data_IF_493492181820
#
_entry.id   IF_493492181820
#
_cell.length_a   1.000
_cell.length_b   1.000
_cell.length_c   1.000
_cell.angle_alpha   90.00
_cell.angle_beta   90.00
_cell.angle_gamma   90.00
#
_symmetry.space_group_name_H-M   'P 1'
#
loop_
_entity.id
_entity.type
_entity.pdbx_description
1 polymer ?
#
# COMPACT_ATOMS: atom_id res chain seq x y z
N UNK A 1 -21.82 24.90 -22.20
CA UNK A 1 -21.13 24.41 -20.90
C UNK A 1 -21.61 23.00 -20.41
N UNK A 2 -20.90 22.05 -20.35
CA UNK A 2 -21.98 20.59 -20.17
C UNK A 2 -21.80 20.73 -18.81
N UNK A 3 -23.19 19.99 -18.09
CA UNK A 3 -23.85 20.15 -16.54
C UNK A 3 -22.33 19.54 -16.17
N UNK A 4 -21.40 18.90 -16.42
CA UNK A 4 -20.25 18.43 -15.84
C UNK A 4 -19.51 19.69 -15.27
N UNK A 5 -19.17 20.51 -16.34
CA UNK A 5 -18.26 21.41 -16.41
C UNK A 5 -19.30 22.66 -15.77
N UNK A 6 -20.46 22.79 -15.23
CA UNK A 6 -21.52 23.68 -14.40
C UNK A 6 -21.11 23.61 -13.02
N UNK A 7 -20.95 22.07 -12.74
CA UNK A 7 -20.59 21.28 -10.89
C UNK A 7 -19.14 21.72 -10.66
N UNK A 8 -18.21 21.32 -11.43
CA UNK A 8 -17.04 21.60 -11.14
C UNK A 8 -16.31 23.41 -11.13
N UNK A 9 -17.46 24.20 -11.90
CA UNK A 9 -17.40 25.94 -11.69
C UNK A 9 -17.88 25.78 -10.62
N UNK A 10 -18.96 26.02 -10.12
CA UNK A 10 -19.59 25.55 -8.68
C UNK A 10 -18.97 25.40 -7.50
N UNK A 11 -18.25 24.51 -7.67
CA UNK A 11 -16.95 24.07 -6.72
C UNK A 11 -16.26 25.01 -6.65
N UNK A 12 -15.23 25.70 -7.61
CA UNK A 12 -14.32 26.90 -7.51
C UNK A 12 -14.86 28.00 -6.81
N UNK A 13 -16.48 28.57 -7.08
CA UNK A 13 -16.70 29.64 -6.72
C UNK A 13 -17.51 29.16 -5.10
N UNK A 14 -17.33 28.05 -4.52
CA UNK A 14 -17.77 28.44 -3.02
C UNK A 14 -16.35 28.62 -2.08
N UNK A 15 -15.50 28.57 -2.42
CA UNK A 15 -13.99 28.63 -1.88
C UNK A 15 -13.62 29.97 -1.69
N UNK A 16 -14.53 31.30 -2.26
CA UNK A 16 -14.27 32.19 -2.08
C UNK A 16 -14.97 33.90 -1.36
N UNK A 17 -16.29 33.07 -0.59
CA UNK A 17 -17.01 33.94 -0.25
C UNK A 17 -16.83 34.26 1.75
N UNK A 18 -16.19 34.28 2.20
CA UNK A 18 -15.97 35.16 3.52
C UNK A 18 -16.25 36.35 3.59
N UNK A 19 -17.30 37.08 3.07
CA UNK A 19 -17.70 38.38 3.65
C UNK A 19 -19.39 38.21 4.20
N UNK A 20 -19.47 38.18 5.29
CA UNK A 20 -21.00 37.93 5.41
C UNK A 20 -21.99 38.90 6.22
N UNK A 21 -21.99 40.09 5.20
CA UNK A 21 -22.88 41.20 5.69
C UNK A 21 -22.78 42.14 4.30
N UNK A 22 -23.02 41.51 3.43
CA UNK A 22 -23.40 42.24 1.62
C UNK A 22 -23.69 41.36 0.86
N UNK A 23 -24.52 39.91 0.68
CA UNK A 23 -24.69 39.10 0.33
C UNK A 23 -26.45 39.52 -0.20
N UNK A 24 -26.96 39.77 -1.69
CA UNK A 24 -27.95 40.06 -2.21
C UNK A 24 -29.00 38.98 -2.07
N UNK A 25 -30.21 39.36 -2.06
CA UNK A 25 -31.49 38.37 -2.22
C UNK A 25 -31.38 37.28 -3.20
N UNK A 26 -30.86 37.67 -4.55
CA UNK A 26 -30.57 36.81 -5.54
C UNK A 26 -29.40 36.30 -5.55
N UNK A 27 -28.19 36.48 -4.85
CA UNK A 27 -27.23 35.37 -4.68
C UNK A 27 -27.65 34.22 -3.29
N UNK A 28 -28.04 35.06 -2.38
CA UNK A 28 -29.18 33.44 -1.62
C UNK A 28 -29.98 32.63 -2.09
N UNK A 29 -31.15 32.84 -3.40
CA UNK A 29 -31.65 32.16 -3.86
C UNK A 29 -31.09 31.60 -4.90
N UNK A 30 -29.71 32.38 -5.40
CA UNK A 30 -29.06 31.14 -6.66
C UNK A 30 -28.75 29.94 -5.86
N UNK A 31 -27.95 30.42 -4.21
CA UNK A 31 -27.59 29.25 -3.28
C UNK A 31 -28.63 28.24 -2.95
N UNK A 32 -29.36 28.65 -2.93
CA UNK A 32 -30.31 27.87 -2.23
C UNK A 32 -30.95 26.85 -3.59
N UNK A 33 -31.17 27.63 -4.85
CA UNK A 33 -31.51 26.48 -5.84
C UNK A 33 -30.49 25.67 -6.65
N UNK A 34 -28.88 26.22 -5.70
CA UNK A 34 -27.71 25.20 -6.30
C UNK A 34 -27.85 24.28 -5.72
N UNK A 35 -28.08 23.99 -3.92
CA UNK A 35 -27.76 23.38 -2.71
C UNK A 35 -29.32 22.71 -3.35
N UNK A 36 -30.08 22.91 -3.66
CA UNK A 36 -31.62 21.93 -4.41
C UNK A 36 -31.29 21.37 -5.08
N UNK A 37 -30.73 21.65 -6.05
CA UNK A 37 -30.03 20.74 -7.50
C UNK A 37 -29.32 20.10 -7.12
N UNK A 38 -28.38 20.05 -6.12
CA UNK A 38 -27.47 19.01 -5.75
C UNK A 38 -28.45 18.13 -4.92
N UNK A 39 -28.41 18.48 -4.20
CA UNK A 39 -29.69 17.63 -3.56
C UNK A 39 -30.18 17.01 -3.89
N UNK A 40 -31.00 17.04 -4.87
CA UNK A 40 -32.20 16.15 -5.73
C UNK A 40 -31.01 15.36 -6.69
N UNK A 41 -29.65 16.05 -6.79
CA UNK A 41 -29.22 15.07 -7.35
C UNK A 41 -28.21 13.61 -6.73
N UNK A 42 -28.23 13.98 -5.43
CA UNK A 42 -28.07 12.75 -4.42
C UNK A 42 -29.09 11.84 -4.06
N UNK A 43 -30.28 12.27 -4.39
CA UNK A 43 -31.52 11.45 -4.50
C UNK A 43 -31.52 10.34 -5.42
N UNK A 44 -31.22 11.35 -6.52
CA UNK A 44 -31.28 10.70 -8.09
C UNK A 44 -29.52 10.07 -8.80
N UNK A 45 -28.61 9.55 -7.30
CA UNK A 45 -27.58 9.26 -7.40
C UNK A 45 -27.48 7.68 -7.96
N UNK A 46 -28.44 7.30 -7.23
CA UNK A 46 -28.87 5.94 -7.31
C UNK A 46 -29.62 5.61 -8.70
N UNK A 47 -30.25 6.52 -9.31
CA UNK A 47 -30.47 6.21 -10.63
C UNK A 47 -29.32 6.91 -11.45
N UNK A 48 -27.94 7.66 -11.22
CA UNK A 48 -27.05 8.17 -12.25
C UNK A 48 -26.57 7.00 -13.04
N UNK A 49 -26.84 6.82 -13.93
CA UNK A 49 -25.86 6.16 -15.28
C UNK A 49 -24.91 6.91 -16.03
N UNK A 50 -23.73 6.58 -16.00
CA UNK A 50 -22.93 7.40 -16.44
C UNK A 50 -23.41 7.69 -18.04
N UNK A 51 -23.00 9.33 -17.96
CA UNK A 51 -24.16 10.17 -19.72
C UNK A 51 -22.87 9.57 -20.42
N UNK A 52 -23.13 8.16 -21.36
CA UNK A 52 -22.57 7.50 -22.38
C UNK A 52 -20.97 7.53 -22.04
N UNK A 53 -20.75 6.28 -21.32
CA UNK A 53 -19.50 5.36 -21.24
C UNK A 53 -18.68 5.51 -22.61
N UNK A 54 -19.37 5.47 -23.47
CA UNK A 54 -18.80 5.64 -25.10
C UNK A 54 -17.96 7.06 -25.55
N UNK A 55 -18.29 8.48 -24.18
CA UNK A 55 -17.35 9.33 -24.47
C UNK A 55 -16.15 9.40 -23.33
N UNK A 56 -16.35 8.50 -22.69
CA UNK A 56 -14.77 7.84 -21.75
C UNK A 56 -14.28 6.95 -22.64
N UNK A 57 -15.08 5.97 -22.89
CA UNK A 57 -13.98 5.06 -24.44
C UNK A 57 -13.70 5.84 -25.28
N UNK A 58 -14.11 6.62 -25.78
CA UNK A 58 -13.37 7.43 -26.85
C UNK A 58 -12.17 8.35 -26.66
N UNK A 59 -11.73 8.74 -25.66
CA UNK A 59 -10.98 9.21 -24.64
C UNK A 59 -9.46 7.83 -24.28
N UNK A 60 -10.16 6.57 -24.21
CA UNK A 60 -9.17 5.56 -24.49
C UNK A 60 -8.95 5.11 -25.04
N UNK A 61 -9.90 4.66 -26.39
CA UNK A 61 -9.54 3.45 -26.86
C UNK A 61 -9.00 4.37 -28.38
N UNK A 62 -8.15 5.29 -28.10
CA UNK A 62 -6.94 5.64 -28.82
C UNK A 62 -5.48 4.78 -28.32
N UNK A 63 -5.89 4.57 -26.77
CA UNK A 63 -4.94 3.75 -26.02
C UNK A 63 -4.98 2.17 -26.23
N UNK A 64 -3.75 1.56 -27.04
CA UNK A 64 -3.43 0.25 -27.45
C UNK A 64 -4.50 -0.41 -25.98
N UNK A 65 -4.97 -1.28 -26.70
CA UNK A 65 -5.35 -2.52 -25.26
C UNK A 65 -3.70 -2.47 -24.84
N UNK A 66 -3.98 -2.06 -23.54
CA UNK A 66 -3.09 -2.56 -22.65
C UNK A 66 -3.20 -3.86 -22.31
N UNK A 67 -3.17 -4.89 -23.41
CA UNK A 67 -2.47 -6.57 -23.10
C UNK A 67 -1.51 -6.53 -22.00
N UNK A 68 -1.46 -6.98 -20.84
CA UNK A 68 -0.68 -6.65 -20.09
C UNK A 68 -0.25 -5.45 -19.90
N UNK A 69 -0.47 -4.09 -19.53
CA UNK A 69 0.82 -3.54 -18.95
C UNK A 69 1.41 -3.78 -17.57
N UNK A 70 2.22 -5.25 -17.68
CA UNK A 70 3.81 -5.16 -17.50
C UNK A 70 3.94 -4.03 -17.66
N UNK A 71 3.92 -2.92 -17.82
CA UNK A 71 4.07 -1.57 -17.05
C UNK A 71 3.48 -2.48 -15.57
N UNK A 72 4.97 -2.92 -15.13
CA UNK A 72 5.70 -2.44 -14.31
C UNK A 72 6.02 -1.08 -14.12
N UNK A 73 5.08 -0.34 -13.64
CA UNK A 73 5.90 0.64 -12.92
C UNK A 73 6.66 0.47 -12.77
N UNK A 74 7.89 1.54 -13.30
CA UNK A 74 9.29 0.69 -13.54
C UNK A 74 9.73 0.74 -11.94
N UNK A 75 9.59 0.21 -11.25
CA UNK A 75 9.28 -0.18 -9.93
C UNK A 75 10.51 0.17 -9.32
N UNK A 76 12.05 -0.02 -10.28
CA UNK A 76 13.07 0.05 -10.72
C UNK A 76 13.26 1.50 -9.55
N UNK A 77 12.44 2.48 -10.21
CA UNK A 77 13.04 4.18 -9.26
C UNK A 77 11.71 4.48 -8.62
N UNK A 78 10.99 3.83 -8.14
CA UNK A 78 9.77 4.17 -6.68
C UNK A 78 10.23 3.13 -5.68
N UNK A 79 10.58 1.79 -5.76
CA UNK A 79 11.22 0.15 -5.14
C UNK A 79 12.20 -0.08 -5.25
N UNK A 80 13.80 0.81 -5.06
CA UNK A 80 14.89 -0.04 -5.84
C UNK A 80 14.72 -1.75 -5.29
N UNK A 81 14.80 -2.62 -6.37
CA UNK A 81 14.75 -4.03 -6.19
C UNK A 81 16.10 -4.31 -5.13
N UNK A 82 15.38 -5.49 -5.07
CA UNK A 82 16.32 -5.73 -3.41
C UNK A 82 17.54 -4.93 -2.81
N UNK A 83 17.10 -4.64 -1.63
CA UNK A 83 18.11 -4.25 -0.53
C UNK A 83 18.14 -5.27 -0.59
N UNK A 84 19.15 -6.23 -0.55
CA UNK A 84 19.74 -7.26 0.10
C UNK A 84 19.72 -7.52 1.82
N UNK A 85 18.97 -8.35 2.11
CA UNK A 85 18.67 -8.52 4.14
C UNK A 85 19.97 -8.17 4.77
N UNK A 86 20.40 -6.70 5.09
CA UNK A 86 21.51 -6.61 5.79
C UNK A 86 22.22 -7.40 6.81
N UNK A 87 22.87 -8.09 6.51
CA UNK A 87 23.58 -9.20 7.23
C UNK A 87 25.00 -8.24 8.16
N UNK A 88 24.44 -8.45 9.21
CA UNK A 88 25.80 -8.01 10.15
C UNK A 88 26.37 -8.93 11.10
N UNK A 89 27.50 -8.36 10.44
CA UNK A 89 28.27 -10.08 11.45
C UNK A 89 28.66 -9.32 12.87
N UNK A 90 28.50 -10.24 13.70
CA UNK A 90 28.85 -9.63 15.42
C UNK A 90 29.19 -10.46 16.52
N UNK A 91 30.39 -10.94 16.09
CA UNK A 91 31.22 -11.97 16.26
C UNK A 91 30.64 -12.32 18.08
N UNK A 92 30.80 -13.81 18.40
CA UNK A 92 30.41 -15.08 17.97
C UNK A 92 29.25 -15.18 16.87
N UNK A 93 28.10 -14.29 16.87
CA UNK A 93 27.00 -14.32 16.86
C UNK A 93 27.17 -13.89 15.17
N UNK A 94 26.42 -14.47 13.99
CA UNK A 94 25.57 -13.86 13.15
C UNK A 94 24.51 -13.18 12.92
N UNK A 95 24.82 -11.72 13.43
CA UNK A 95 23.07 -11.32 13.37
C UNK A 95 22.65 -10.94 11.89
N UNK A 96 21.76 -11.44 11.16
CA UNK A 96 21.37 -10.72 10.26
C UNK A 96 19.78 -10.14 10.34
N UNK A 97 20.42 -9.04 10.14
CA UNK A 97 19.01 -8.64 10.19
C UNK A 97 18.37 -7.98 8.60
N UNK A 98 17.43 -9.36 8.89
CA UNK A 98 15.94 -8.88 7.54
C UNK A 98 15.31 -7.82 7.68
N UNK A 99 15.84 -6.73 7.06
CA UNK A 99 15.27 -5.85 6.62
C UNK A 99 13.94 -5.92 5.54
N UNK A 100 12.55 -6.08 6.05
CA UNK A 100 11.41 -6.13 5.37
C UNK A 100 10.96 -5.03 4.75
N UNK A 101 11.60 -4.37 3.51
CA UNK A 101 11.33 -3.76 2.45
C UNK A 101 9.46 -3.94 2.54
N UNK A 102 8.71 -3.03 2.52
CA UNK A 102 7.64 -3.63 2.97
C UNK A 102 7.31 -3.16 1.74
N UNK A 103 7.76 -2.39 0.90
CA UNK A 103 7.81 -2.55 -0.72
C UNK A 103 7.42 -3.66 -1.47
N UNK A 104 8.77 -4.47 -1.06
CA UNK A 104 9.35 -5.60 -2.16
C UNK A 104 8.07 -6.89 -2.25
N UNK A 105 6.55 -6.93 -1.53
CA UNK A 105 5.75 -7.72 -0.69
C UNK A 105 5.22 -8.22 -2.75
N UNK A 106 5.22 -7.73 -3.57
CA UNK A 106 5.02 -8.71 -5.27
C UNK A 106 5.79 -9.63 -4.83
N UNK A 107 7.14 -9.65 -4.77
CA UNK A 107 8.13 -10.53 -5.40
C UNK A 107 7.81 -11.66 -3.54
N UNK A 108 6.90 -11.28 -2.58
CA UNK A 108 6.93 -12.33 -1.25
C UNK A 108 5.81 -13.10 -1.40
N UNK A 109 4.93 -12.36 -2.75
CA UNK A 109 3.57 -13.19 -2.75
C UNK A 109 3.67 -13.67 -4.23
N UNK A 110 4.41 -13.67 -4.62
CA UNK A 110 4.32 -14.26 -6.14
C UNK A 110 3.73 -13.29 -6.67
N UNK A 111 3.47 -13.19 -8.63
CA UNK A 111 2.53 -12.45 -8.88
C UNK A 111 1.39 -12.29 -8.76
N UNK A 112 0.63 -13.26 -8.46
CA UNK A 112 -0.71 -13.67 -8.55
C UNK A 112 -1.69 -12.53 -7.29
N UNK A 113 -0.70 -12.33 -5.96
CA UNK A 113 -1.31 -11.56 -5.00
C UNK A 113 -1.40 -10.49 -5.21
N UNK A 114 -3.02 -10.05 -5.41
CA UNK A 114 -3.50 -8.17 -5.49
C UNK A 114 -2.89 -7.52 -4.35
N UNK A 115 -2.12 -6.67 -4.41
CA UNK A 115 -1.67 -5.78 -3.31
C UNK A 115 -2.66 -5.48 -2.66
N UNK A 116 -2.95 -5.72 -1.34
CA UNK A 116 -4.36 -4.88 -0.52
C UNK A 116 -3.66 -5.00 0.77
N UNK A 117 -4.29 -3.71 1.33
CA UNK A 117 -4.54 -2.82 2.73
C UNK A 117 -4.30 -4.50 3.82
N UNK A 118 -5.14 -5.26 3.70
CA UNK A 118 -5.09 -6.50 4.25
C UNK A 118 -4.00 -7.07 4.86
N UNK A 119 -3.43 -7.50 3.60
CA UNK A 119 -1.40 -7.93 4.14
C UNK A 119 -1.02 -6.93 4.71
N UNK A 120 -0.67 -5.48 4.18
CA UNK A 120 -0.10 -4.45 5.18
C UNK A 120 -0.63 -4.50 6.64
N UNK A 121 -1.81 -4.54 6.86
CA UNK A 121 -1.91 -4.64 8.08
C UNK A 121 -1.60 -5.78 8.71
N UNK A 122 -1.60 -7.01 8.80
CA UNK A 122 -1.30 -8.35 8.91
C UNK A 122 0.01 -8.68 9.21
N UNK A 123 0.96 -7.92 8.23
CA UNK A 123 2.26 -8.42 8.03
C UNK A 123 3.19 -8.08 9.13
N UNK A 124 2.56 -6.99 10.34
CA UNK A 124 3.28 -6.95 11.49
C UNK A 124 3.35 -8.04 12.12
N UNK A 125 2.35 -8.97 12.20
CA UNK A 125 2.41 -9.73 13.37
C UNK A 125 2.37 -11.39 12.37
N UNK A 126 3.66 -11.40 11.53
CA UNK A 126 4.20 -12.57 10.89
C UNK A 126 5.30 -13.36 11.64
N UNK A 127 4.93 -14.51 11.64
CA UNK A 127 5.99 -15.55 12.28
C UNK A 127 7.17 -15.79 11.19
N UNK A 128 8.13 -15.77 10.98
CA UNK A 128 9.54 -15.71 10.10
C UNK A 128 10.03 -17.29 10.73
N UNK A 129 10.23 -18.09 10.15
CA UNK A 129 10.64 -20.09 10.50
C UNK A 129 11.59 -20.00 9.51
N UNK A 130 12.67 -19.34 10.20
CA UNK A 130 14.39 -19.97 8.91
C UNK A 130 14.09 -21.87 8.76
N UNK A 131 13.94 -22.11 7.79
CA UNK A 131 13.97 -23.83 7.70
C UNK A 131 15.66 -24.41 7.00
N UNK A 132 16.36 -23.46 6.32
CA UNK A 132 17.63 -23.88 6.25
C UNK A 132 19.05 -22.67 5.82
N UNK A 133 19.98 -23.05 6.36
CA UNK A 133 21.21 -21.94 6.00
C UNK A 133 22.25 -22.40 4.96
N UNK A 134 22.52 -21.60 4.40
CA UNK A 134 23.46 -22.27 3.23
C UNK A 134 24.73 -21.20 3.63
N UNK A 135 25.96 -21.03 3.86
CA UNK A 135 27.33 -20.77 3.99
C UNK A 135 27.80 -20.49 2.99
N UNK A 136 28.56 -19.22 3.49
CA UNK A 136 29.65 -19.71 2.01
C UNK A 136 31.06 -20.24 2.21
N UNK A 137 31.24 -21.41 2.87
CA UNK A 137 32.18 -22.18 3.06
C UNK A 137 31.57 -23.60 2.33
N UNK A 138 30.34 -23.30 2.06
CA UNK A 138 29.58 -24.83 0.91
C UNK A 138 28.48 -25.39 1.86
N UNK A 139 28.89 -25.00 3.35
CA UNK A 139 28.16 -26.01 4.74
C UNK A 139 26.88 -25.75 4.21
N UNK A 140 25.65 -26.46 4.93
CA UNK A 140 24.52 -25.61 5.02
C UNK A 140 23.99 -26.65 6.56
N UNK A 141 22.91 -25.79 7.46
CA UNK A 141 22.27 -25.93 8.29
C UNK A 141 20.68 -26.38 8.13
N UNK A 142 20.07 -27.24 9.06
CA UNK A 142 19.00 -27.15 9.04
C UNK A 142 18.11 -26.11 9.74
N UNK A 143 17.68 -25.67 9.98
CA UNK A 143 16.69 -24.49 10.80
C UNK A 143 15.47 -24.26 11.67
N UNK A 144 15.70 -25.81 11.96
CA UNK A 144 14.18 -26.50 12.73
C UNK A 144 14.08 -25.81 14.09
N UNK A 145 15.29 -25.42 15.07
CA UNK A 145 15.35 -25.03 16.12
C UNK A 145 15.80 -23.23 16.23
N UNK A 146 15.66 -22.32 15.14
CA UNK A 146 16.00 -21.53 15.13
C UNK A 146 14.80 -20.02 14.98
N UNK A 147 14.28 -20.06 16.31
CA UNK A 147 13.24 -19.49 16.53
C UNK A 147 13.66 -17.90 16.77
N UNK A 148 13.29 -16.91 15.46
CA UNK A 148 13.61 -15.66 15.23
C UNK A 148 13.81 -14.89 17.07
N UNK A 149 14.62 -14.71 18.10
CA UNK A 149 14.50 -14.18 19.48
C UNK A 149 14.23 -12.89 19.60
N UNK A 150 13.53 -11.89 18.72
CA UNK A 150 13.20 -10.65 18.77
C UNK A 150 12.92 -9.81 17.99
N UNK A 151 11.81 -9.36 17.57
CA UNK A 151 10.84 -8.25 16.54
C UNK A 151 11.14 -7.06 17.42
N UNK A 152 12.70 -6.08 17.21
CA UNK A 152 12.45 -4.70 17.75
C UNK A 152 12.17 -3.86 16.19
N UNK A 153 10.90 -3.65 16.76
CA UNK A 153 11.00 -2.27 15.57
C UNK A 153 10.41 -0.84 16.53
N UNK A 154 11.00 -0.02 16.34
CA UNK A 154 10.74 1.50 16.72
C UNK A 154 9.83 2.22 15.64
N UNK A 155 10.41 1.83 14.29
CA UNK A 155 9.77 2.59 13.07
C UNK A 155 9.49 1.52 12.06
N UNK A 156 7.90 1.15 11.45
CA UNK A 156 7.48 0.63 10.46
C UNK A 156 8.35 -1.00 10.24
N UNK A 157 8.24 -2.17 10.99
CA UNK A 157 8.42 -3.48 10.73
C UNK A 157 9.21 -3.69 9.79
N UNK A 158 10.09 -2.97 10.23
CA UNK A 158 11.81 -4.47 10.45
C UNK A 158 11.59 -5.39 11.38
N UNK A 159 12.13 -6.57 10.98
CA UNK A 159 12.16 -7.42 11.53
C UNK A 159 14.33 -8.24 11.81
N UNK A 160 14.34 -8.46 12.83
CA UNK A 160 15.78 -8.45 12.92
C UNK A 160 15.93 -9.63 13.34
N UNK A 161 16.62 -10.81 12.70
CA UNK A 161 16.63 -12.65 12.58
C UNK A 161 18.28 -12.61 13.34
N UNK A 162 18.26 -12.58 14.79
CA UNK A 162 19.24 -12.78 15.10
C UNK A 162 19.78 -14.41 15.16
N UNK A 163 20.91 -14.91 14.01
CA UNK A 163 21.16 -16.48 14.28
C UNK A 163 22.41 -16.53 14.96
N UNK A 164 22.25 -17.54 16.21
CA UNK A 164 23.47 -17.94 16.49
C UNK A 164 24.24 -18.86 15.87
N UNK A 165 26.08 -18.84 15.89
CA UNK A 165 26.75 -19.36 14.85
C UNK A 165 27.70 -18.66 14.02
N UNK A 166 28.77 -18.72 13.76
CA UNK A 166 30.25 -18.22 13.53
C UNK A 166 30.51 -18.21 12.59
N UNK A 167 30.00 -18.82 11.52
CA UNK A 167 30.16 -19.17 9.66
C UNK A 167 29.09 -17.93 9.47
N UNK A 168 29.76 -17.63 8.06
CA UNK A 168 29.40 -16.06 7.24
C UNK A 168 28.19 -17.24 6.50
N UNK A 169 27.03 -16.79 6.40
CA UNK A 169 25.67 -16.91 5.93
C UNK A 169 26.09 -16.49 4.63
N UNK A 170 25.60 -17.52 3.41
CA UNK A 170 25.15 -16.92 2.41
C UNK A 170 24.20 -16.58 1.96
N UNK A 171 22.99 -17.63 2.33
CA UNK A 171 21.62 -17.60 2.23
C UNK A 171 20.88 -18.44 3.10
N UNK A 172 19.21 -18.40 3.42
CA UNK A 172 18.72 -19.10 4.07
C UNK A 172 17.28 -19.29 3.28
N UNK A 173 16.70 -20.73 3.39
CA UNK A 173 15.24 -20.57 3.23
C UNK A 173 14.87 -20.42 4.50
N UNK A 174 13.76 -19.99 4.40
CA UNK A 174 12.66 -19.55 5.26
C UNK A 174 10.92 -19.71 4.98
N UNK A 175 10.29 -19.84 6.06
CA UNK A 175 8.81 -19.60 5.86
C UNK A 175 8.44 -18.52 6.68
N UNK A 176 7.41 -17.67 5.75
CA UNK A 176 6.61 -16.58 6.80
C UNK A 176 5.41 -17.18 6.76
N UNK A 177 5.04 -16.62 8.25
CA UNK A 177 3.73 -17.48 8.62
C UNK A 177 2.87 -16.28 8.63
N UNK A 178 1.62 -15.86 7.85
CA UNK A 178 0.77 -14.82 8.80
C UNK A 178 -0.65 -15.04 8.70
N UNK A 179 -1.33 -14.45 9.41
CA UNK A 179 -2.80 -14.94 9.44
C UNK A 179 -3.32 -13.61 8.40
N UNK A 180 -3.66 -13.62 6.85
CA UNK A 180 -4.96 -12.81 6.42
C UNK A 180 -6.27 -12.81 6.56
N UNK A 181 -6.90 -11.47 6.46
CA UNK A 181 -8.59 -11.53 6.57
C UNK A 181 -8.89 -12.87 5.07
N UNK A 182 -10.03 -14.06 5.99
CA UNK A 182 -10.27 -14.60 4.70
C UNK A 182 -11.02 -13.93 3.57
N UNK A 183 -10.08 -13.89 2.40
CA UNK A 183 -11.03 -13.66 0.78
C UNK A 183 -12.31 -14.51 1.11
N UNK A 184 -13.68 -13.88 0.68
CA UNK A 184 -14.90 -14.54 0.26
C UNK A 184 -15.35 -13.37 -1.17
N UNK A 185 -15.66 -14.66 -2.22
CA UNK A 185 -15.49 -13.77 -3.28
C UNK A 185 -16.89 -14.18 -3.82
N UNK A 186 -17.90 -12.91 -3.91
CA UNK A 186 -19.35 -13.05 -4.51
C UNK A 186 -19.30 -12.83 -5.87
N UNK A 187 -19.99 -13.31 -6.58
CA UNK A 187 -21.09 -13.19 -8.00
C UNK A 187 -21.52 -11.84 -8.10
N UNK A 188 -21.17 -10.97 -8.90
CA UNK A 188 -21.81 -9.97 -9.11
C UNK A 188 -23.16 -10.06 -10.75
N UNK A 189 -23.83 -10.03 -10.36
CA UNK A 189 -24.84 -10.06 -11.63
C UNK A 189 -25.70 -9.57 -12.08
N UNK A 190 -26.46 -8.49 -11.49
CA UNK A 190 -27.49 -7.34 -11.85
C UNK A 190 -27.65 -6.07 -10.87
N UNK A 191 -28.49 -5.13 -10.83
CA UNK A 191 -28.12 -4.60 -10.13
C UNK A 191 -29.65 -4.35 -9.28
N UNK A 192 -29.58 -4.41 -8.44
CA UNK A 192 -30.45 -4.57 -7.14
C UNK A 192 -30.14 -6.08 -5.98
N UNK A 193 -29.23 -6.60 -6.65
CA UNK A 193 -28.98 -7.79 -5.67
C UNK A 193 -28.35 -7.01 -4.59
N UNK A 194 -28.37 -7.98 -3.11
CA UNK A 194 -28.27 -7.77 -1.93
C UNK A 194 -27.27 -8.96 -1.44
N UNK A 195 -25.95 -8.49 -0.87
CA UNK A 195 -24.97 -9.72 -0.54
C UNK A 195 -25.23 -9.10 1.18
N UNK A 196 -25.33 -10.43 2.22
CA UNK A 196 -25.04 -10.10 3.52
C UNK A 196 -23.37 -10.73 3.79
N UNK A 197 -22.72 -9.58 4.10
CA UNK A 197 -21.31 -9.85 5.04
C UNK A 197 -21.44 -9.88 6.72
N UNK A 198 -20.37 -10.29 7.05
CA UNK A 198 -19.73 -10.14 8.55
C UNK A 198 -20.06 -8.84 8.58
N UNK A 199 -19.03 -7.60 7.52
CA UNK A 199 -19.05 -6.71 7.58
C UNK A 199 -20.30 -5.49 7.83
N UNK A 200 -21.59 -6.27 7.14
CA UNK A 200 -23.06 -5.56 6.68
C UNK A 200 -23.36 -5.76 5.48
N UNK A 201 -24.00 -4.91 4.68
CA UNK A 201 -24.51 -5.23 3.70
C UNK A 201 -24.11 -4.75 2.41
N UNK A 202 -24.26 -5.33 1.10
CA UNK A 202 -23.50 -4.76 0.21
C UNK A 202 -24.89 -4.55 -1.12
N UNK A 203 -25.00 -3.77 -1.39
CA UNK A 203 -26.33 -3.40 -2.74
C UNK A 203 -25.42 -2.87 -3.70
N UNK A 204 -25.70 -4.00 -4.68
CA UNK A 204 -25.45 -3.68 -5.88
C UNK A 204 -26.19 -2.98 -6.93
N UNK A 205 -25.62 -1.79 -6.91
CA UNK A 205 -26.43 -0.65 -7.65
C UNK A 205 -26.18 -0.79 -9.13
N UNK A 206 -25.45 -1.24 -9.74
CA UNK A 206 -24.46 -1.50 -11.25
C UNK A 206 -24.07 -2.41 -11.44
N UNK A 207 -24.51 -3.16 -12.48
CA UNK A 207 -22.98 -4.47 -12.41
C UNK A 207 -23.22 -4.52 -14.34
N UNK A 208 -22.66 -3.69 -15.33
CA UNK A 208 -22.69 -4.09 -16.60
C UNK A 208 -21.92 -2.65 -17.51
N UNK A 209 -21.94 -3.11 -18.21
CA UNK A 209 -21.54 -2.15 -19.66
C UNK A 209 -20.31 -0.98 -19.32
N UNK A 210 -19.09 -2.16 -18.45
CA UNK A 210 -18.33 -1.93 -18.46
C UNK A 210 -17.57 -0.95 -16.67
N UNK A 211 -18.65 -1.07 -15.92
CA UNK A 211 -18.58 -0.55 -15.00
C UNK A 211 -19.59 -1.13 -13.70
N UNK A 212 -19.03 -1.23 -12.19
CA UNK A 212 -19.87 -1.98 -11.58
C UNK A 212 -20.58 -0.64 -10.29
N UNK A 213 -20.81 -0.12 -9.67
CA UNK A 213 -21.11 0.66 -8.87
C UNK A 213 -22.10 0.10 -7.44
N UNK A 214 -21.46 -0.40 -6.33
CA UNK A 214 -22.21 -0.35 -5.19
C UNK A 214 -22.27 0.26 -4.87
N UNK A 215 -23.19 0.25 -3.33
CA UNK A 215 -23.56 0.89 -2.70
C UNK A 215 -22.87 0.00 -0.96
N UNK A 216 -22.21 0.35 -0.01
CA UNK A 216 -21.27 -0.37 1.41
C UNK A 216 -21.15 0.38 2.79
N UNK A 217 -21.12 0.03 3.70
CA UNK A 217 -21.15 0.88 4.50
C UNK A 217 -19.75 1.24 4.59
N UNK A 218 -19.34 2.58 5.17
CA UNK A 218 -18.42 2.92 4.92
C UNK A 218 -16.81 2.28 6.21
N UNK A 219 -17.58 1.51 6.88
CA UNK A 219 -16.43 0.95 7.40
C UNK A 219 -16.02 -0.35 6.58
N UNK A 220 -16.71 -0.88 5.43
CA UNK A 220 -16.19 -1.84 4.48
C UNK A 220 -15.19 -0.96 3.06
N UNK A 221 -15.33 0.13 3.02
CA UNK A 221 -14.72 1.20 2.20
C UNK A 221 -12.83 0.23 1.80
N UNK A 222 -12.38 -0.27 2.16
CA UNK A 222 -10.79 -0.68 2.37
C UNK A 222 -10.69 -2.14 2.38
N UNK A 223 -11.81 -2.96 2.98
CA UNK A 223 -11.70 -4.01 3.15
C UNK A 223 -12.69 -4.76 1.69
N UNK A 224 -12.99 -4.05 0.51
CA UNK A 224 -13.51 -4.97 -0.70
C UNK A 224 -12.84 -4.11 -1.76
N UNK A 225 -12.91 -5.35 -2.76
CA UNK A 225 -12.29 -4.75 -4.52
C UNK A 225 -13.15 -5.33 -5.04
N UNK A 226 -13.68 -4.70 -6.25
CA UNK A 226 -14.30 -5.28 -7.64
C UNK A 226 -13.03 -5.80 -8.29
N UNK A 227 -13.54 -6.88 -9.32
CA UNK A 227 -12.69 -7.60 -9.73
C UNK A 227 -13.66 -7.55 -11.44
N UNK A 228 -13.51 -7.47 -12.46
CA UNK A 228 -14.15 -8.42 -13.66
C UNK A 228 -13.31 -8.94 -14.92
N UNK A 229 -13.46 -9.69 -15.23
CA UNK A 229 -12.97 -10.82 -16.88
C UNK A 229 -13.98 -10.78 -17.70
N UNK A 230 -13.29 -10.87 -18.60
CA UNK A 230 -13.98 -10.72 -20.15
C UNK A 230 -14.62 -12.54 -20.59
N UNK A 231 -14.95 -12.18 -22.10
CA UNK A 231 -14.64 -14.23 -22.12
C UNK A 231 -14.12 -15.17 -22.08
N UNK A 232 -13.17 -15.02 -22.08
CA UNK A 232 -12.09 -15.76 -21.85
C UNK A 232 -11.27 -15.71 -20.89
N UNK A 233 -12.16 -15.76 -19.78
CA UNK A 233 -11.68 -15.71 -18.27
C UNK A 233 -10.42 -14.61 -17.91
N UNK A 234 -9.98 -13.45 -18.80
CA UNK A 234 -8.87 -12.50 -18.46
C UNK A 234 -9.48 -11.27 -17.84
N UNK A 235 -8.53 -10.86 -16.41
CA UNK A 235 -8.83 -9.87 -15.93
C UNK A 235 -8.70 -8.58 -16.68
N UNK A 236 -9.96 -7.82 -16.30
CA UNK A 236 -9.88 -6.34 -16.94
C UNK A 236 -8.90 -5.20 -16.09
N UNK A 237 -8.47 -4.46 -16.39
CA UNK A 237 -7.51 -3.25 -16.41
C UNK A 237 -8.97 -2.63 -15.58
N UNK A 238 -8.45 -1.79 -14.53
CA UNK A 238 -9.29 -0.68 -13.83
C UNK A 238 -9.17 0.53 -14.99
N UNK A 239 -9.79 1.65 -15.35
CA UNK A 239 -9.43 2.92 -15.90
C UNK A 239 -9.69 3.76 -15.21
N UNK A 240 -10.80 3.82 -14.13
CA UNK A 240 -10.78 4.88 -12.97
C UNK A 240 -11.73 3.97 -12.41
N UNK A 241 -11.76 4.69 -11.01
CA UNK A 241 -12.39 4.32 -9.80
C UNK A 241 -13.18 5.85 -8.90
N UNK A 242 -14.27 5.73 -8.97
CA UNK A 242 -15.20 6.49 -8.09
C UNK A 242 -15.53 6.33 -6.66
N UNK A 243 -15.65 7.57 -5.54
CA UNK A 243 -15.72 7.39 -4.46
C UNK A 243 -17.19 8.31 -4.37
N UNK A 244 -18.52 7.99 -3.82
CA UNK A 244 -19.41 9.08 -3.46
C UNK A 244 -20.24 8.69 -2.16
N UNK A 245 -20.48 9.85 -1.45
CA UNK A 245 -21.28 9.45 -0.51
C UNK A 245 -22.99 9.26 -1.20
N UNK A 246 -23.20 7.88 -0.17
CA UNK A 246 -24.73 7.41 -0.84
C UNK A 246 -25.83 7.64 0.70
N UNK A 247 -26.02 8.98 0.73
CA UNK A 247 -27.23 9.30 1.58
C UNK A 247 -28.06 8.87 1.39
N UNK A 248 -28.85 8.27 2.45
CA UNK A 248 -30.55 7.37 2.32
C UNK A 248 -31.42 9.11 1.71
N UNK A 249 -32.30 8.50 1.20
CA UNK A 249 -33.43 9.50 1.36
C UNK A 249 -34.28 9.71 2.32
N UNK A 250 -34.12 9.17 3.28
CA UNK A 250 -34.69 9.31 4.28
C UNK A 250 -34.17 11.13 5.42
N UNK A 251 -32.86 10.83 4.61
CA UNK A 251 -31.65 11.96 5.58
C UNK A 251 -32.01 12.98 3.98
N UNK A 252 -32.19 12.85 3.06
CA UNK A 252 -31.91 14.10 2.26
C UNK A 252 -33.12 14.69 1.82
N UNK A 253 -34.59 14.41 2.17
CA UNK A 253 -35.74 14.38 2.01
C UNK A 253 -35.98 15.36 2.64
N UNK A 254 -35.76 15.37 4.04
CA UNK A 254 -36.24 16.98 4.99
C UNK A 254 -35.34 18.17 4.67
N UNK A 255 -33.96 18.05 4.13
CA UNK A 255 -33.01 19.09 3.37
C UNK A 255 -33.72 19.46 2.57
N UNK A 256 -34.20 18.91 1.61
CA UNK A 256 -34.78 18.86 -0.15
C UNK A 256 -36.39 19.81 0.41
N UNK A 257 -36.92 19.59 1.09
CA UNK A 257 -38.25 20.41 1.80
C UNK A 257 -37.79 21.43 2.40
N UNK A 258 -36.79 21.53 3.17
CA UNK A 258 -36.46 22.68 3.92
C UNK A 258 -35.95 24.05 3.05
N UNK A 259 -35.27 23.46 2.01
CA UNK A 259 -34.13 24.56 1.14
C UNK A 259 -35.37 24.90 0.04
N UNK A 260 -36.77 24.35 -0.59
CA UNK A 260 -37.75 24.26 -1.06
C UNK A 260 -38.91 25.22 -0.62
N UNK A 261 -38.95 25.56 1.12
CA UNK A 261 -39.96 25.91 2.15
C UNK A 261 -38.94 27.79 2.06
N UNK A 262 -37.37 27.38 1.98
CA UNK A 262 -37.14 28.38 2.37
C UNK A 262 -36.27 29.38 1.11
N UNK A 263 -36.52 28.76 -0.03
CA UNK A 263 -36.60 29.72 -1.45
C UNK A 263 -37.93 30.57 -1.60
N UNK A 264 -39.08 29.83 -1.13
CA UNK A 264 -40.45 30.53 -0.86
C UNK A 264 -40.29 31.86 -0.16
N UNK A 265 -40.08 31.19 0.72
CA UNK A 265 -40.34 32.46 2.11
C UNK A 265 -39.40 33.15 1.59
N UNK A 266 -38.25 33.04 1.39
CA UNK A 266 -37.06 34.15 0.79
C UNK A 266 -37.84 35.18 -0.17
N UNK A 267 -38.04 34.36 -1.09
CA UNK A 267 -38.76 35.60 -2.03
C UNK A 267 -40.30 35.74 -1.78
N UNK A 268 -40.88 35.79 -0.75
CA UNK A 268 -41.90 36.52 -0.02
C UNK A 268 -41.39 37.55 1.63
N UNK A 269 -39.91 37.52 1.27
CA UNK A 269 -39.22 38.58 2.37
C UNK A 269 -39.58 38.20 3.76
N UNK A 270 -39.89 36.93 4.40
CA UNK A 270 -40.52 36.09 5.33
C UNK A 270 -38.88 35.74 6.01
N UNK A 271 -38.17 35.46 5.62
CA UNK A 271 -37.25 35.15 5.83
C UNK A 271 -35.61 35.86 5.49
N UNK A 272 -34.77 35.86 6.33
CA UNK A 272 -33.49 36.91 6.01
C UNK A 272 -32.23 35.94 5.21
N UNK A 273 -31.46 36.75 4.33
CA UNK A 273 -30.58 35.97 3.91
C UNK A 273 -29.12 35.03 5.30
N UNK A 274 -29.23 36.16 5.97
CA UNK A 274 -28.51 35.65 7.09
C UNK A 274 -28.86 34.27 8.00
N UNK A 275 -30.61 34.28 8.28
CA UNK A 275 -31.41 33.12 8.50
C UNK A 275 -30.77 32.08 7.52
N UNK A 276 -30.84 32.07 6.10
CA UNK A 276 -30.58 30.92 5.47
C UNK A 276 -29.22 30.28 5.27
N UNK A 277 -28.30 31.17 5.76
CA UNK A 277 -26.47 30.83 5.52
C UNK A 277 -26.45 29.89 6.91
N UNK A 278 -26.91 30.75 8.12
CA UNK A 278 -26.79 29.81 9.01
C UNK A 278 -27.28 28.79 9.47
N UNK A 279 -28.46 27.88 8.26
CA UNK A 279 -29.13 26.90 8.76
C UNK A 279 -29.05 26.24 7.28
N UNK A 280 -29.22 26.56 6.15
CA UNK A 280 -29.39 25.88 4.80
C UNK A 280 -28.37 26.04 3.70
N UNK A 281 -26.95 26.75 4.10
CA UNK A 281 -25.77 27.15 3.53
C UNK A 281 -25.19 25.46 2.96
N UNK A 282 -24.79 25.19 2.02
CA UNK A 282 -23.84 23.94 1.51
C UNK A 282 -23.18 23.12 2.72
N UNK A 283 -21.90 23.72 3.91
CA UNK A 283 -21.56 23.80 4.52
C UNK A 283 -22.20 22.89 5.90
N UNK A 284 -23.48 23.46 6.64
CA UNK A 284 -24.50 23.35 7.36
C UNK A 284 -24.98 22.02 6.98
N UNK A 285 -25.97 21.72 5.93
CA UNK A 285 -26.06 20.70 4.83
C UNK A 285 -25.33 19.40 5.03
N UNK A 286 -24.47 19.67 4.19
CA UNK A 286 -23.15 18.48 4.36
C UNK A 286 -22.69 17.86 5.94
N UNK A 287 -22.43 19.16 6.91
CA UNK A 287 -22.23 18.66 8.37
C UNK A 287 -22.97 18.12 8.47
N UNK A 288 -24.04 18.27 8.82
CA UNK A 288 -25.04 17.20 8.93
C UNK A 288 -25.19 15.94 8.34
N UNK A 289 -25.75 16.10 7.34
CA UNK A 289 -25.91 14.64 6.46
C UNK A 289 -24.64 13.59 6.49
N UNK A 290 -23.30 14.25 6.87
CA UNK A 290 -21.70 13.57 6.90
C UNK A 290 -22.45 12.77 8.35
N UNK A 291 -22.73 13.08 9.60
CA UNK A 291 -23.17 12.25 10.85
C UNK A 291 -23.76 11.32 10.53
N UNK A 292 -25.17 12.04 10.16
CA UNK A 292 -25.75 10.37 9.93
C UNK A 292 -25.18 9.36 8.71
N UNK A 293 -24.42 9.44 7.92
CA UNK A 293 -23.76 8.95 7.07
C UNK A 293 -22.83 7.59 7.79
N UNK A 294 -23.51 6.53 7.03
CA UNK A 294 -22.79 4.88 7.47
C UNK A 294 -22.67 4.24 6.03
N UNK A 295 -22.73 5.15 5.03
CA UNK A 295 -22.41 4.62 3.48
C UNK A 295 -21.92 4.88 2.70
N UNK A 296 -21.63 4.57 1.53
CA UNK A 296 -20.95 5.03 0.63
C UNK A 296 -21.06 4.42 -1.46
N UNK A 297 -21.03 4.85 -1.96
CA UNK A 297 -20.55 4.38 -3.33
C UNK A 297 -19.66 4.15 -3.68
N UNK A 298 -19.30 3.24 -3.85
CA UNK A 298 -17.80 2.65 -4.74
C UNK A 298 -17.89 2.34 -6.15
N UNK A 299 -17.39 3.33 -6.76
CA UNK A 299 -17.44 2.80 -8.87
C UNK A 299 -16.47 2.15 -9.23
N UNK A 300 -16.58 1.42 -9.89
CA UNK A 300 -15.31 0.97 -10.66
C UNK A 300 -15.19 0.46 -12.13
N UNK A 301 -14.45 1.27 -12.58
CA UNK A 301 -14.64 1.16 -14.42
C UNK A 301 -13.94 0.54 -15.04
N UNK A 302 -14.10 0.02 -15.96
CA UNK A 302 -12.82 -1.25 -16.52
C UNK A 302 -12.74 -0.99 -18.21
N UNK A 303 -11.51 -1.23 -18.74
CA UNK A 303 -11.02 -0.70 -20.06
C UNK A 303 -12.26 -1.44 -21.07
N UNK A 304 -13.11 -2.19 -20.75
CA UNK A 304 -13.86 -3.12 -21.95
C UNK A 304 -15.28 -3.06 -20.59
N UNK A 305 -16.00 -4.11 -21.48
CA UNK A 305 -17.68 -4.62 -21.55
C UNK A 305 -16.57 -5.79 -20.44
N UNK A 306 -17.30 -6.63 -19.62
CA UNK A 306 -16.87 -7.97 -18.91
C UNK A 306 -18.25 -8.78 -19.49
N UNK A 307 -17.67 -10.20 -19.32
CA UNK A 307 -18.75 -11.15 -18.79
C UNK A 307 -19.15 -11.08 -17.97
N UNK A 308 -18.13 -11.16 -16.78
CA UNK A 308 -18.17 -11.62 -15.21
C UNK A 308 -17.69 -10.85 -14.69
N UNK A 309 -18.38 -9.89 -13.20
CA UNK A 309 -17.87 -9.27 -12.08
C UNK A 309 -18.10 -10.04 -10.82
N UNK A 310 -17.07 -9.45 -9.91
CA UNK A 310 -17.09 -10.43 -8.93
C UNK A 310 -16.28 -9.93 -7.78
N UNK A 311 -16.77 -9.48 -6.62
CA UNK A 311 -16.43 -8.42 -5.92
C UNK A 311 -15.69 -9.76 -4.25
N UNK A 312 -13.96 -9.25 -4.47
CA UNK A 312 -13.64 -10.08 -2.97
C UNK A 312 -14.06 -9.16 -2.00
N UNK A 313 -14.59 -9.89 -0.90
CA UNK A 313 -14.89 -9.49 0.52
C UNK A 313 -13.20 -10.00 1.47
N UNK A 314 -12.34 -9.31 2.28
CA UNK A 314 -11.69 -9.58 3.08
C UNK A 314 -12.49 -9.73 4.24
N UNK A 315 -12.89 -10.73 5.01
CA UNK A 315 -13.71 -10.71 6.22
C UNK A 315 -12.57 -10.73 7.66
N UNK A 316 -12.64 -9.57 8.08
CA UNK A 316 -12.08 -9.40 9.64
C UNK A 316 -12.09 -10.21 10.06
N UNK A 317 -13.27 -10.97 10.28
CA UNK A 317 -13.95 -11.78 11.34
C UNK A 317 -13.16 -13.24 11.31
N UNK A 318 -12.78 -13.87 10.35
CA UNK A 318 -12.34 -14.97 9.58
C UNK A 318 -10.36 -14.47 9.29
N UNK A 319 -9.87 -14.94 9.42
CA UNK A 319 -8.16 -15.11 9.58
C UNK A 319 -7.81 -16.40 8.46
N UNK A 320 -7.22 -16.75 7.53
CA UNK A 320 -6.74 -17.71 7.37
C UNK A 320 -5.03 -17.52 6.95
N UNK A 321 -4.40 -18.85 7.64
CA UNK A 321 -3.10 -18.76 8.12
C UNK A 321 -2.53 -19.21 6.63
N UNK A 322 -1.42 -18.34 5.85
CA UNK A 322 -0.88 -18.47 4.30
C UNK A 322 0.53 -18.47 4.93
N UNK A 323 1.42 -19.53 4.66
CA UNK A 323 2.84 -20.15 4.39
C UNK A 323 3.61 -19.71 3.27
N UNK A 324 4.50 -18.52 3.40
CA UNK A 324 5.14 -18.33 2.16
C UNK A 324 6.66 -18.54 2.21
N UNK A 325 7.24 -19.74 0.92
CA UNK A 325 8.43 -19.98 1.23
C UNK A 325 9.35 -19.15 0.41
N UNK A 326 10.44 -18.75 0.56
CA UNK A 326 11.35 -18.46 0.09
C UNK A 326 12.76 -18.46 0.36
N UNK A 327 13.70 -17.81 -0.65
CA UNK A 327 15.39 -18.07 -0.62
C UNK A 327 15.92 -16.91 -0.43
N UNK A 328 16.36 -16.59 0.42
CA UNK A 328 17.41 -15.50 0.71
C UNK A 328 18.36 -15.10 -0.34
N UNK A 329 18.64 -15.43 -1.35
CA UNK A 329 19.35 -15.33 -2.19
C UNK A 329 18.73 -15.34 -3.98
N UNK A 330 17.20 -15.09 -3.79
CA UNK A 330 17.06 -14.46 -5.26
C UNK A 330 16.26 -13.42 -5.03
N UNK A 331 17.21 -12.73 -4.81
CA UNK A 331 17.57 -11.16 -4.97
C UNK A 331 18.88 -10.87 -5.69
N UNK A 332 18.33 -10.92 -7.09
CA UNK A 332 19.37 -10.24 -8.56
C UNK A 332 19.89 -9.20 -8.05
N UNK A 333 20.77 -8.75 -7.70
CA UNK A 333 22.24 -7.90 -8.74
C UNK A 333 23.46 -7.83 -8.11
N UNK A 334 24.46 -8.46 -7.55
CA UNK A 334 25.77 -8.62 -7.29
C UNK A 334 26.37 -7.92 -5.94
N UNK A 335 25.49 -8.44 -4.95
CA UNK A 335 25.24 -8.50 -3.26
C UNK A 335 26.61 -8.30 -3.20
N UNK A 336 26.33 -7.92 -1.28
CA UNK A 336 27.59 -8.41 -0.74
C UNK A 336 28.52 -10.13 -0.71
N UNK A 337 27.26 -10.65 -0.56
CA UNK A 337 27.49 -12.20 -0.96
C UNK A 337 29.09 -12.39 -1.71
N UNK A 338 28.57 -11.73 -2.91
CA UNK A 338 30.01 -12.15 -3.84
C UNK A 338 30.88 -11.17 -3.73
N UNK A 339 31.27 -10.06 -2.80
CA UNK A 339 32.30 -10.07 -2.29
C UNK A 339 33.06 -10.54 -1.50
N UNK A 340 31.94 -11.25 -0.74
CA UNK A 340 32.72 -11.85 1.04
C UNK A 340 33.09 -13.16 0.24
N UNK A 341 32.30 -13.76 -1.17
CA UNK A 341 33.21 -15.50 -1.90
C UNK A 341 33.94 -14.61 -2.55
N UNK A 342 34.38 -13.65 -2.84
CA UNK A 342 35.94 -13.40 -3.70
C UNK A 342 36.73 -13.08 -2.94
N UNK A 343 36.31 -12.92 -1.69
CA UNK A 343 37.57 -12.25 -0.80
C UNK A 343 38.10 -13.33 0.75
N UNK A 344 37.15 -14.16 0.29
CA UNK A 344 37.24 -15.61 1.20
C UNK A 344 37.34 -14.82 2.96
N UNK A 345 36.77 -13.75 3.10
CA UNK A 345 36.13 -12.84 4.39
C UNK A 345 35.48 -12.32 4.80
N UNK A 346 35.02 -11.51 5.57
CA UNK A 346 33.99 -10.47 6.16
C UNK A 346 34.80 -9.80 6.61
N UNK A 347 33.67 -8.27 7.31
CA UNK A 347 34.16 -7.70 8.28
C UNK A 347 33.31 -7.95 9.15
N UNK A 348 33.39 -8.21 10.50
CA UNK A 348 32.43 -8.28 11.39
C UNK A 348 32.84 -7.68 13.18
N UNK A 349 32.09 -7.00 13.89
CA UNK A 349 32.05 -6.42 15.05
C UNK A 349 32.32 -7.53 16.60
N UNK A 350 33.27 -7.33 17.21
CA UNK A 350 33.19 -8.37 18.09
C UNK A 350 32.46 -7.64 19.20
N UNK A 351 31.39 -8.44 19.78
CA UNK A 351 30.41 -8.02 20.57
C UNK A 351 30.38 -7.40 21.74
N UNK A 352 32.39 -8.16 22.86
CA UNK A 352 32.74 -7.52 24.16
C UNK A 352 33.20 -6.20 23.31
N UNK A 353 33.91 -5.90 22.83
CA UNK A 353 34.82 -4.62 22.82
C UNK A 353 34.00 -3.75 21.60
N UNK A 354 32.98 -3.96 21.26
CA UNK A 354 32.10 -3.30 19.93
C UNK A 354 33.15 -2.72 19.16
N UNK A 355 34.87 -3.40 19.07
CA UNK A 355 35.39 -3.23 17.64
C UNK A 355 35.24 -4.40 16.21
N UNK A 356 36.18 -3.67 15.37
CA UNK A 356 35.58 -4.40 14.16
C UNK A 356 36.85 -5.17 13.89
N UNK A 357 37.18 -6.37 13.15
CA UNK A 357 38.31 -6.87 12.27
C UNK A 357 37.57 -7.64 11.57
N UNK A 358 38.35 -8.29 11.18
CA UNK A 358 37.86 -9.72 9.83
C UNK A 358 38.40 -10.88 10.29
N UNK A 359 36.74 -11.73 9.84
CA UNK A 359 36.67 -12.96 9.94
C UNK A 359 36.99 -14.05 8.64
N UNK A 360 37.41 -15.06 8.69
CA UNK A 360 37.35 -15.97 7.55
C UNK A 360 36.43 -16.56 7.27
N UNK A 361 35.98 -17.40 5.99
CA UNK A 361 34.63 -18.13 6.02
C UNK A 361 34.48 -19.32 7.02
N UNK A 362 35.07 -19.97 7.79
CA UNK A 362 35.17 -20.38 9.01
C UNK A 362 34.44 -20.06 10.26
N UNK A 363 34.49 -18.75 10.18
CA UNK A 363 34.64 -17.76 11.44
C UNK A 363 35.05 -17.21 11.85
N UNK A 364 36.62 -17.83 12.12
CA UNK A 364 37.87 -17.44 12.85
C UNK A 364 37.79 -16.23 12.24
N UNK A 365 38.87 -15.31 13.54
CA UNK A 365 39.32 -14.09 13.00
C UNK A 365 40.19 -14.15 12.39
N UNK A 366 40.77 -13.89 11.41
CA UNK A 366 42.06 -13.34 10.84
C UNK A 366 42.77 -12.12 11.07
N UNK A 367 41.54 -10.73 11.15
CA UNK A 367 42.31 -10.13 12.01
C UNK A 367 41.62 -9.78 12.90
N UNK A 368 42.35 -9.82 13.90
CA UNK A 368 41.63 -9.66 15.29
C UNK A 368 41.00 -7.94 15.70
N UNK A 369 39.84 -7.88 16.24
CA UNK A 369 39.31 -6.72 16.35
C UNK A 369 40.21 -5.41 16.74
N UNK A 370 40.53 -4.56 16.23
CA UNK A 370 41.18 -3.36 16.36
C UNK A 370 41.12 -1.79 16.18
N UNK A 371 39.63 -2.18 14.95
CA UNK A 371 39.20 -0.74 14.26
C UNK A 371 38.23 -0.25 15.11
N UNK A 372 38.15 0.73 15.21
CA UNK A 372 36.55 1.67 15.91
C UNK A 372 35.54 1.58 14.38
N UNK A 373 35.69 1.28 13.12
CA UNK A 373 34.94 1.46 12.06
C UNK A 373 36.17 0.53 10.47
N UNK A 374 35.00 -0.47 10.33
CA UNK A 374 36.01 -0.96 9.31
C UNK A 374 34.96 -1.30 8.39
N UNK A 375 34.82 -1.02 6.53
CA UNK A 375 34.16 -1.37 5.79
C UNK A 375 34.86 -1.76 4.72
N UNK A 376 34.48 -2.82 4.17
CA UNK A 376 34.97 -3.55 2.67
C UNK A 376 34.34 -2.02 1.48
N UNK A 377 34.98 -2.17 0.75
CA UNK A 377 34.87 -0.74 -0.65
C UNK A 377 34.31 -1.55 -1.42
N UNK A 378 33.41 -1.95 -1.56
CA UNK A 378 32.25 -2.83 -2.99
C UNK A 378 33.10 -2.51 -4.34
N UNK A 379 33.30 -3.16 -5.17
CA UNK A 379 33.74 -2.96 -6.52
C UNK A 379 35.23 -3.52 -6.59
N UNK A 380 36.30 -3.03 -5.70
CA UNK A 380 37.46 -3.15 -5.87
C UNK A 380 38.23 -4.27 -4.77
N UNK A 381 38.71 -5.13 -5.65
CA UNK A 381 39.65 -6.86 -5.37
C UNK A 381 40.07 -6.03 -3.83
N UNK A 382 39.50 -6.71 -2.44
CA UNK A 382 39.88 -6.78 -1.61
C UNK A 382 40.78 -5.74 -0.65
N UNK A 383 39.85 -4.09 -1.14
CA UNK A 383 39.99 -3.14 -0.38
C UNK A 383 38.99 -2.67 0.91
N UNK A 384 39.49 -2.57 1.72
CA UNK A 384 38.49 -1.79 3.15
C UNK A 384 39.08 -0.21 3.54
N UNK A 385 37.79 0.12 4.23
CA UNK A 385 38.24 1.52 4.70
C UNK A 385 38.09 1.41 6.08
N UNK A 386 39.15 1.56 6.98
CA UNK A 386 39.21 1.41 8.03
C UNK A 386 39.87 2.70 9.25
N UNK A 387 39.00 2.31 10.14
CA UNK A 387 40.02 3.57 11.49
C UNK A 387 40.33 2.67 12.51
N UNK A 388 41.54 2.48 12.90
CA UNK A 388 42.14 1.78 13.91
C UNK A 388 41.86 2.73 15.27
N UNK A 389 41.52 1.93 16.10
CA UNK A 389 40.89 2.47 17.86
C UNK A 389 42.26 3.37 18.21
N UNK A 390 43.27 3.20 17.69
CA UNK A 390 45.09 4.09 18.45
C UNK A 390 44.63 5.57 17.68
N UNK A 391 43.73 5.64 16.25
CA UNK A 391 44.26 6.34 15.61
C UNK A 391 42.35 7.45 14.86
N UNK A 392 42.91 8.94 15.32
CA UNK A 392 41.47 9.39 14.73
C UNK A 392 41.32 9.44 13.58
N UNK A 393 42.34 9.03 12.58
CA UNK A 393 42.15 9.15 11.07
C UNK A 393 41.79 7.50 10.50
N UNK A 394 41.22 7.83 9.50
CA UNK A 394 40.35 6.68 8.36
C UNK A 394 41.57 6.54 7.43
N UNK A 395 41.78 4.88 7.00
CA UNK A 395 43.04 4.49 6.32
C UNK A 395 42.12 3.89 4.82
N UNK A 396 42.70 3.69 3.86
CA UNK A 396 42.46 2.34 3.11
C UNK A 396 43.43 1.28 3.37
N UNK A 397 43.15 -0.07 3.56
CA UNK A 397 43.52 -0.91 3.64
C UNK A 397 43.12 -2.21 2.17
N UNK A 398 45.02 -2.92 2.03
CA UNK A 398 44.75 -4.04 0.84
C UNK A 398 44.64 -4.96 2.05
N UNK A 399 43.79 -5.77 1.40
CA UNK A 399 43.80 -7.24 2.21
C UNK A 399 44.56 -7.91 1.24
N UNK A 400 45.48 -8.70 1.83
CA UNK A 400 46.61 -10.03 1.41
C UNK A 400 46.43 -11.19 1.75
N UNK A 401 45.41 -11.95 1.15
CA UNK A 401 45.15 -13.61 1.15
C UNK A 401 45.69 -14.60 1.48
N UNK A 402 46.96 -14.50 0.85
CA UNK A 402 48.09 -14.93 1.04
C UNK A 402 48.63 -14.98 2.16
N UNK A 403 49.14 -14.33 2.65
CA UNK A 403 49.70 -13.71 3.98
C UNK A 403 48.53 -12.99 5.04
N UNK A 404 47.24 -13.23 4.95
CA UNK A 404 46.06 -12.67 5.65
C UNK A 404 46.44 -11.64 6.52
N UNK A 405 46.79 -10.42 5.64
CA UNK A 405 47.17 -9.36 6.51
C UNK A 405 46.79 -8.15 5.83
N UNK A 406 46.13 -7.32 6.22
CA UNK A 406 45.62 -5.52 6.24
C UNK A 406 46.63 -4.86 5.91
N UNK A 407 47.11 -4.45 4.69
CA UNK A 407 48.15 -3.70 3.87
C UNK A 407 48.17 -1.97 3.91
N UNK A 408 48.20 -1.05 5.09
CA UNK A 408 47.85 0.03 4.83
C UNK A 408 48.33 0.64 3.40
N UNK A 409 47.67 1.44 2.83
CA UNK A 409 48.02 2.16 1.41
C UNK A 409 48.38 3.80 1.51
#
# INVERSE_FOLDING_TARGET
MNRVQQIIFILFLVINSNSLQGQSKEQCLEMLNDNLLLLEGFLDADKYRPTDLKDLRAVFTDQPYRVENKIKIDEVYLFPKGYPPITKYVYPNTLIEVRYDRFDISQILGNDYSFTLDFMDNIADAIYKVKKIYFLDGTTQEGEDLIADKVISKQFGNQTLEIKGTKLIKSFDFSLETNLNKEIVYELHEGGQIIQTSAGTIEIIHCTNGYVRIKVPESMRHVIKIIAEDGQGRQLSKVMSGKGAAYSSEHLTPHIEAVKRAITALENDEITCGEVFGELSYEHIIADLQKKENSVFLTEYFVSDFEKASLVFWDKTQVEKKVYLRNSADQSDGGPEVFYERCSCAVAQDKKSGLFGIIGLDGNWIIAPSFLKLNAQWGNKSLFWGQPSTEEKSFEYLYDKETRTLIRM
#
